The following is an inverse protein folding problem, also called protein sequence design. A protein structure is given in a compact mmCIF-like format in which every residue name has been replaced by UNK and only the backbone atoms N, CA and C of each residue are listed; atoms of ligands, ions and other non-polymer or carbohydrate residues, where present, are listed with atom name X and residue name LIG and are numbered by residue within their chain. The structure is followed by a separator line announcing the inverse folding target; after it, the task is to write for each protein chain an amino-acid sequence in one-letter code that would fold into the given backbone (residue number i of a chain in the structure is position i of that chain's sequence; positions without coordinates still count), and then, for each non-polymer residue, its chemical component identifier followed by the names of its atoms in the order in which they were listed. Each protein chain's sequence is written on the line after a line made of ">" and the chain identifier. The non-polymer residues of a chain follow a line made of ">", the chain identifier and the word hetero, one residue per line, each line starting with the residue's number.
data_IF_012599674540
#
_entry.id   IF_012599674540
#
_cell.length_a   1.000
_cell.length_b   1.000
_cell.length_c   1.000
_cell.angle_alpha   90.00
_cell.angle_beta   90.00
_cell.angle_gamma   90.00
#
_symmetry.space_group_name_H-M   'P 1'
#
loop_
_entity.id
_entity.type
_entity.pdbx_description
1 polymer ?
#
# COMPACT_ATOMS: atom_id res chain seq x y z
N UNK A 1 45.86 -50.48 -2.13
CA UNK A 1 45.68 -49.64 -3.04
C UNK A 1 44.19 -49.39 -3.65
N UNK A 2 43.37 -49.27 -2.94
CA UNK A 2 41.75 -49.15 -3.14
C UNK A 2 41.01 -48.74 -2.72
N UNK A 3 41.28 -47.40 -2.17
CA UNK A 3 40.46 -46.05 -1.96
C UNK A 3 40.78 -45.02 -2.98
N UNK A 4 41.58 -44.83 -3.22
CA UNK A 4 42.14 -43.43 -4.06
C UNK A 4 40.76 -43.73 -5.61
N UNK A 5 40.67 -44.79 -6.41
CA UNK A 5 39.75 -44.99 -7.03
C UNK A 5 38.23 -44.89 -6.98
N UNK A 6 37.64 -45.27 -6.04
CA UNK A 6 36.50 -45.09 -5.62
C UNK A 6 35.99 -43.19 -5.45
N UNK A 7 36.93 -42.56 -4.81
CA UNK A 7 37.16 -41.28 -4.59
C UNK A 7 36.85 -40.57 -6.04
N UNK A 8 37.58 -40.91 -6.95
CA UNK A 8 37.79 -40.20 -8.34
C UNK A 8 36.69 -40.38 -9.10
N UNK A 9 36.08 -41.99 -8.75
CA UNK A 9 34.61 -41.92 -9.53
C UNK A 9 33.24 -40.96 -8.80
N UNK A 10 32.84 -41.42 -7.68
CA UNK A 10 31.89 -40.53 -7.07
C UNK A 10 32.22 -38.83 -7.27
N UNK A 11 33.33 -38.18 -7.27
CA UNK A 11 33.50 -36.73 -7.77
C UNK A 11 33.01 -36.65 -9.55
N UNK A 12 33.43 -37.36 -10.15
CA UNK A 12 33.43 -37.52 -11.47
C UNK A 12 32.02 -38.12 -11.56
N UNK A 13 31.14 -38.92 -11.17
CA UNK A 13 29.72 -38.53 -11.08
C UNK A 13 28.94 -37.78 -10.44
N UNK A 14 29.17 -36.81 -9.34
CA UNK A 14 28.90 -36.00 -8.97
C UNK A 14 29.21 -34.38 -10.08
N UNK A 15 29.87 -34.46 -10.55
CA UNK A 15 30.54 -33.18 -12.29
C UNK A 15 29.65 -33.66 -12.87
N UNK A 16 29.35 -34.95 -13.00
CA UNK A 16 28.38 -34.90 -14.64
C UNK A 16 26.61 -34.78 -13.90
N UNK A 17 26.29 -34.97 -12.62
CA UNK A 17 25.27 -34.99 -12.26
C UNK A 17 24.71 -33.29 -12.25
N UNK A 18 25.70 -32.52 -12.17
CA UNK A 18 25.77 -30.51 -12.44
C UNK A 18 25.74 -30.52 -13.62
N UNK A 19 25.61 -30.95 -15.44
CA UNK A 19 25.64 -30.46 -16.15
C UNK A 19 24.21 -30.16 -16.76
N UNK A 20 22.93 -31.35 -16.07
CA UNK A 20 21.59 -31.18 -16.40
C UNK A 20 20.78 -29.99 -15.63
N UNK A 21 21.49 -28.71 -15.49
CA UNK A 21 20.50 -27.46 -15.26
C UNK A 21 19.32 -27.10 -16.13
N UNK A 22 18.53 -27.74 -15.72
CA UNK A 22 17.45 -27.02 -17.04
C UNK A 22 17.39 -25.41 -16.96
N UNK A 23 18.22 -24.69 -17.89
CA UNK A 23 18.46 -23.15 -17.98
C UNK A 23 17.32 -22.26 -18.50
N UNK A 24 16.26 -22.17 -17.77
CA UNK A 24 15.31 -21.52 -18.12
C UNK A 24 15.62 -19.59 -18.20
N UNK A 25 15.37 -19.24 -18.99
CA UNK A 25 15.63 -17.91 -19.44
C UNK A 25 14.36 -17.15 -18.58
N UNK A 26 14.28 -16.46 -17.49
CA UNK A 26 13.95 -16.01 -16.63
C UNK A 26 13.08 -14.49 -17.78
N UNK A 27 12.20 -14.30 -18.03
CA UNK A 27 10.95 -13.58 -19.25
C UNK A 27 10.26 -12.63 -17.57
N UNK A 28 10.31 -11.22 -17.50
CA UNK A 28 9.28 -10.18 -16.78
C UNK A 28 8.14 -9.38 -17.52
N UNK A 29 6.82 -9.88 -17.74
CA UNK A 29 6.65 -9.06 -18.12
C UNK A 29 4.83 -8.57 -17.34
N UNK A 30 4.42 -7.75 -17.66
CA UNK A 30 3.39 -6.53 -16.87
C UNK A 30 1.98 -7.27 -17.83
N UNK A 31 1.18 -7.11 -16.65
CA UNK A 31 -0.79 -6.90 -17.28
C UNK A 31 -0.74 -5.99 -18.25
N UNK A 32 -2.04 -6.57 -19.36
CA UNK A 32 -2.14 -5.99 -20.24
C UNK A 32 -1.01 -5.05 -21.64
N UNK A 33 0.04 -5.67 -21.35
CA UNK A 33 1.21 -5.62 -22.17
C UNK A 33 1.85 -6.50 -22.76
N UNK A 34 2.27 -6.11 -24.08
CA UNK A 34 3.29 -6.98 -24.56
C UNK A 34 4.34 -8.00 -24.05
N UNK A 35 4.95 -9.17 -24.86
CA UNK A 35 6.18 -9.46 -23.92
C UNK A 35 6.48 -10.55 -25.37
N UNK A 36 8.03 -10.49 -25.64
CA UNK A 36 8.48 -11.12 -26.66
C UNK A 36 9.79 -12.30 -25.85
N UNK A 37 9.58 -13.26 -26.58
CA UNK A 37 10.28 -14.76 -25.53
C UNK A 37 11.10 -15.06 -26.93
N UNK A 38 12.65 -14.24 -27.05
CA UNK A 38 13.52 -14.64 -28.34
C UNK A 38 14.07 -15.24 -28.22
N UNK A 39 14.46 -16.50 -28.68
CA UNK A 39 15.89 -17.62 -28.62
C UNK A 39 16.64 -17.23 -28.97
N UNK A 40 17.46 -16.65 -28.54
CA UNK A 40 19.22 -16.93 -28.84
C UNK A 40 20.09 -18.17 -29.67
N UNK A 41 19.63 -19.36 -29.47
CA UNK A 41 20.03 -20.12 -30.10
C UNK A 41 20.84 -20.44 -31.08
N UNK A 42 22.26 -20.70 -31.31
CA UNK A 42 22.83 -20.68 -32.82
C UNK A 42 22.77 -22.08 -33.11
N UNK A 43 21.85 -22.21 -34.44
CA UNK A 43 21.26 -23.32 -35.60
C UNK A 43 22.21 -23.50 -36.17
N UNK A 44 22.79 -25.12 -36.15
CA UNK A 44 23.83 -25.55 -37.18
C UNK A 44 23.51 -25.92 -38.46
N UNK A 45 22.06 -26.29 -38.51
CA UNK A 45 21.58 -27.09 -39.47
C UNK A 45 20.52 -26.02 -40.10
N UNK A 46 19.39 -26.28 -41.38
CA UNK A 46 18.97 -26.10 -41.45
C UNK A 46 17.86 -26.46 -40.85
N UNK A 47 16.49 -25.54 -40.38
CA UNK A 47 15.28 -26.01 -39.64
C UNK A 47 14.28 -26.62 -40.31
N UNK A 48 13.88 -27.83 -40.03
CA UNK A 48 12.28 -28.30 -40.65
C UNK A 48 11.41 -27.82 -40.06
N UNK A 49 11.59 -27.75 -38.85
CA UNK A 49 10.26 -27.27 -37.77
C UNK A 49 10.26 -26.97 -36.50
N UNK A 50 9.58 -25.67 -36.64
CA UNK A 50 9.29 -25.01 -34.59
C UNK A 50 8.55 -25.15 -34.41
N UNK A 51 8.43 -25.96 -33.09
CA UNK A 51 7.35 -25.79 -32.44
C UNK A 51 7.37 -25.06 -30.82
N UNK A 52 6.64 -24.18 -30.46
CA UNK A 52 5.84 -23.73 -29.33
C UNK A 52 5.34 -24.26 -28.32
N UNK A 53 6.09 -24.24 -27.43
CA UNK A 53 4.87 -25.39 -26.31
C UNK A 53 4.77 -24.24 -24.82
N UNK A 54 3.62 -24.27 -24.48
CA UNK A 54 3.36 -23.63 -23.60
C UNK A 54 2.85 -24.68 -22.17
N UNK A 55 3.54 -24.69 -21.40
CA UNK A 55 3.51 -25.67 -19.59
C UNK A 55 2.77 -24.86 -18.88
N UNK A 56 1.86 -25.08 -18.02
CA UNK A 56 0.90 -24.85 -17.21
C UNK A 56 0.52 -25.86 -16.08
N UNK A 57 1.50 -25.89 -14.86
CA UNK A 57 1.09 -26.50 -14.23
C UNK A 57 1.49 -27.88 -14.42
N UNK A 58 0.37 -28.66 -14.58
CA UNK A 58 1.11 -30.11 -15.07
C UNK A 58 0.52 -30.59 -16.41
N UNK A 59 0.05 -29.49 -17.13
CA UNK A 59 -0.48 -29.77 -18.57
C UNK A 59 0.48 -28.81 -19.55
N UNK A 60 0.81 -29.61 -20.99
CA UNK A 60 1.74 -29.06 -22.04
C UNK A 60 0.62 -28.62 -23.11
N UNK A 61 0.65 -27.79 -23.82
CA UNK A 61 0.17 -27.49 -24.46
C UNK A 61 0.84 -26.97 -25.92
N UNK A 62 0.77 -27.54 -27.28
CA UNK A 62 1.21 -26.72 -28.21
C UNK A 62 0.48 -25.35 -28.54
N UNK A 63 1.38 -24.61 -28.49
CA UNK A 63 0.83 -23.03 -28.77
C UNK A 63 0.90 -22.54 -29.94
N UNK A 64 2.09 -22.91 -30.94
CA UNK A 64 2.74 -22.32 -32.25
C UNK A 64 3.41 -23.49 -33.13
N UNK A 65 3.16 -23.40 -34.27
CA UNK A 65 3.91 -24.23 -34.77
C UNK A 65 4.17 -23.70 -36.27
N UNK A 66 5.83 -23.77 -36.77
CA UNK A 66 5.74 -23.24 -38.42
C UNK A 66 6.79 -24.72 -38.75
N UNK A 67 5.64 -25.11 -39.78
CA UNK A 67 5.74 -26.66 -40.51
C UNK A 67 5.50 -26.13 -41.86
N UNK A 68 6.85 -26.68 -42.78
CA UNK A 68 6.98 -26.17 -44.29
C UNK A 68 6.58 -24.94 -44.72
N UNK A 69 6.97 -23.66 -43.77
CA UNK A 69 6.86 -22.77 -44.00
C UNK A 69 5.35 -22.21 -43.53
N UNK A 70 4.31 -22.91 -43.30
CA UNK A 70 2.98 -22.50 -42.97
C UNK A 70 3.13 -22.48 -41.55
N UNK A 71 2.24 -21.28 -40.74
CA UNK A 71 2.13 -20.69 -39.17
C UNK A 71 0.67 -21.54 -38.78
N UNK A 72 1.00 -22.40 -37.72
CA UNK A 72 -0.37 -22.77 -37.18
C UNK A 72 -0.55 -22.19 -35.58
N UNK A 73 -1.47 -22.04 -35.06
CA UNK A 73 -1.53 -21.32 -33.78
C UNK A 73 -2.73 -22.48 -32.88
N UNK A 74 -2.48 -23.00 -32.06
CA UNK A 74 -3.22 -24.47 -31.38
C UNK A 74 -4.14 -24.12 -30.42
N UNK A 75 -3.96 -22.64 -29.59
CA UNK A 75 -4.76 -23.12 -28.27
C UNK A 75 -5.44 -21.18 -27.89
N UNK A 76 -6.88 -21.93 -28.10
CA UNK A 76 -8.02 -20.87 -28.12
C UNK A 76 -7.82 -19.69 -26.79
N UNK A 77 -6.73 -19.86 -25.69
CA UNK A 77 -6.88 -19.12 -24.39
C UNK A 77 -5.83 -17.83 -25.02
N UNK A 78 -4.78 -18.41 -26.32
CA UNK A 78 -3.91 -17.03 -26.49
C UNK A 78 -4.75 -16.49 -28.23
N UNK A 79 -6.21 -16.55 -28.65
CA UNK A 79 -6.78 -16.34 -29.74
C UNK A 79 -6.51 -15.24 -29.84
N UNK A 80 -5.60 -14.68 -31.62
CA UNK A 80 -5.82 -13.17 -31.60
C UNK A 80 -4.15 -12.42 -30.87
N UNK A 81 -3.90 -13.44 -30.02
CA UNK A 81 -2.86 -12.73 -28.92
C UNK A 81 -1.28 -13.25 -29.15
N UNK A 82 -1.13 -14.00 -30.55
CA UNK A 82 -0.39 -14.56 -30.47
C UNK A 82 0.46 -13.76 -31.63
N UNK A 83 1.69 -13.86 -32.24
CA UNK A 83 2.79 -13.98 -33.39
C UNK A 83 4.43 -14.45 -33.27
N UNK A 84 3.82 -15.26 -34.28
CA UNK A 84 5.78 -15.23 -34.54
C UNK A 84 6.62 -14.35 -35.55
N UNK A 85 8.24 -14.02 -34.73
CA UNK A 85 8.69 -13.12 -35.53
C UNK A 85 10.20 -13.54 -35.50
N UNK A 86 10.56 -13.02 -36.34
CA UNK A 86 12.14 -14.08 -37.00
C UNK A 86 12.12 -15.23 -36.99
N UNK A 87 11.13 -15.32 -38.42
CA UNK A 87 11.33 -16.53 -39.00
C UNK A 87 10.28 -17.81 -37.87
N UNK A 88 10.35 -17.28 -36.92
CA UNK A 88 9.37 -18.20 -35.77
C UNK A 88 10.10 -18.59 -34.22
N UNK A 89 11.86 -18.00 -34.53
CA UNK A 89 12.69 -18.12 -33.02
C UNK A 89 12.22 -16.99 -32.17
N UNK A 90 11.09 -16.24 -32.38
CA UNK A 90 10.37 -15.10 -31.15
C UNK A 90 8.98 -15.26 -30.93
N UNK A 91 8.49 -16.11 -30.19
CA UNK A 91 7.03 -15.62 -29.69
C UNK A 91 6.66 -13.88 -29.40
N UNK A 92 5.59 -13.83 -29.96
CA UNK A 92 5.13 -12.75 -29.21
C UNK A 92 3.95 -12.65 -28.80
N UNK A 93 3.58 -12.32 -27.43
CA UNK A 93 2.44 -12.58 -26.67
C UNK A 93 1.96 -10.70 -26.63
N UNK A 94 0.78 -10.46 -27.11
CA UNK A 94 0.00 -9.30 -26.77
C UNK A 94 -1.30 -9.67 -25.42
N UNK A 95 -1.38 -8.40 -25.16
CA UNK A 95 -2.54 -8.60 -23.99
C UNK A 95 -2.47 -8.99 -23.13
N UNK A 96 -1.23 -9.26 -22.58
CA UNK A 96 -0.55 -10.39 -21.36
C UNK A 96 -1.90 -10.40 -20.16
N UNK A 97 -1.97 -11.73 -19.52
CA UNK A 97 -2.99 -11.90 -18.28
C UNK A 97 -2.15 -13.14 -17.84
N UNK A 98 -2.96 -13.15 -16.20
CA UNK A 98 -2.15 -13.52 -15.64
C UNK A 98 -2.43 -15.42 -15.87
N UNK A 99 -2.87 -15.60 -16.48
CA UNK A 99 -2.81 -17.20 -16.70
C UNK A 99 -1.59 -17.58 -17.90
N UNK A 100 -1.20 -16.61 -18.23
CA UNK A 100 -0.02 -16.39 -19.42
C UNK A 100 1.06 -16.21 -18.57
N UNK A 101 1.03 -16.99 -17.43
CA UNK A 101 2.39 -16.98 -16.11
C UNK A 101 2.69 -18.58 -16.43
N UNK A 102 3.78 -18.59 -16.90
CA UNK A 102 4.13 -19.76 -16.98
C UNK A 102 5.15 -20.22 -17.76
N UNK A 103 5.91 -21.62 -18.20
CA UNK A 103 6.96 -22.27 -19.03
C UNK A 103 6.65 -22.72 -19.97
N UNK A 104 7.66 -21.37 -21.26
CA UNK A 104 7.27 -22.04 -22.52
C UNK A 104 8.78 -22.53 -22.94
N UNK A 105 8.60 -23.18 -23.94
CA UNK A 105 9.54 -24.15 -24.46
C UNK A 105 9.32 -23.99 -25.94
N UNK A 106 10.54 -22.81 -26.61
CA UNK A 106 10.69 -23.80 -28.39
C UNK A 106 11.65 -24.99 -28.45
N UNK A 107 11.03 -25.18 -29.38
CA UNK A 107 11.75 -26.57 -29.95
C UNK A 107 12.14 -26.56 -31.39
N UNK A 108 13.32 -26.75 -31.96
CA UNK A 108 13.75 -26.81 -33.47
C UNK A 108 14.15 -27.69 -33.62
N UNK A 109 13.43 -28.47 -34.84
CA UNK A 109 13.45 -29.71 -35.35
C UNK A 109 14.53 -29.86 -36.68
N UNK A 110 15.81 -29.96 -36.52
CA UNK A 110 17.15 -29.90 -37.51
C UNK A 110 17.11 -30.92 -38.34
N UNK A 111 17.58 -30.44 -39.30
CA UNK A 111 18.37 -31.67 -40.92
C UNK A 111 18.94 -32.68 -39.97
N UNK A 112 19.26 -33.81 -40.03
CA UNK A 112 20.35 -34.51 -39.59
C UNK A 112 21.05 -34.35 -38.10
N UNK A 113 20.80 -33.27 -37.82
CA UNK A 113 21.10 -33.38 -35.79
C UNK A 113 20.05 -33.67 -34.85
N UNK A 114 20.48 -33.36 -33.69
CA UNK A 114 19.27 -33.34 -32.63
C UNK A 114 18.59 -31.99 -32.62
N UNK A 115 17.73 -32.27 -31.92
CA UNK A 115 16.93 -31.13 -31.77
C UNK A 115 17.33 -29.81 -30.63
N UNK A 116 17.39 -28.73 -30.87
CA UNK A 116 17.56 -27.56 -29.86
C UNK A 116 16.47 -27.13 -29.24
N UNK A 117 16.74 -27.09 -28.14
CA UNK A 117 15.24 -26.18 -27.17
C UNK A 117 15.96 -25.17 -26.47
N UNK A 118 14.76 -24.52 -26.36
CA UNK A 118 15.00 -23.21 -25.73
C UNK A 118 14.11 -23.13 -24.48
N UNK A 119 14.41 -22.69 -22.91
CA UNK A 119 13.14 -22.58 -22.35
C UNK A 119 12.92 -21.43 -22.03
N UNK A 120 11.78 -21.14 -21.66
CA UNK A 120 11.02 -19.36 -20.79
C UNK A 120 10.64 -19.61 -19.83
N UNK A 121 10.93 -19.32 -18.23
CA UNK A 121 9.73 -18.48 -17.17
C UNK A 121 8.99 -17.40 -17.49
N UNK A 122 8.18 -16.99 -17.99
CA UNK A 122 7.64 -15.99 -17.94
C UNK A 122 6.78 -16.12 -16.89
N UNK A 123 7.30 -14.66 -16.01
CA UNK A 123 6.45 -14.05 -14.49
C UNK A 123 5.84 -12.57 -15.02
N UNK A 124 4.50 -12.91 -14.79
CA UNK A 124 3.55 -11.69 -14.97
C UNK A 124 3.49 -11.05 -13.64
N UNK A 125 3.20 -9.93 -13.36
CA UNK A 125 2.99 -9.01 -12.10
C UNK A 125 2.37 -7.67 -12.76
N UNK A 126 1.31 -6.80 -11.91
CA UNK A 126 0.13 -6.02 -11.93
C UNK A 126 0.87 -5.05 -12.27
N UNK A 127 0.18 -3.53 -13.14
CA UNK A 127 0.85 -2.43 -12.63
C UNK A 127 0.51 -1.81 -11.15
N UNK A 128 2.08 -0.99 -11.03
CA UNK A 128 2.00 -0.86 -9.50
C UNK A 128 0.78 0.41 -9.77
N UNK A 129 -0.11 0.35 -8.34
CA UNK A 129 -0.55 1.40 -7.98
C UNK A 129 -0.42 2.64 -7.91
N UNK A 130 -0.65 4.07 -7.63
CA UNK A 130 -0.38 5.30 -7.50
C UNK A 130 -0.10 5.03 -5.87
N UNK A 131 1.18 5.25 -5.39
CA UNK A 131 1.23 5.55 -3.93
C UNK A 131 0.91 6.54 -3.72
N UNK A 132 0.19 6.62 -2.01
CA UNK A 132 0.40 8.10 -1.28
C UNK A 132 1.12 7.90 -0.12
N UNK A 133 1.66 8.87 0.46
CA UNK A 133 2.38 9.29 1.54
C UNK A 133 1.48 10.34 2.98
N UNK A 134 1.31 9.33 3.62
CA UNK A 134 0.68 10.23 5.04
C UNK A 134 1.72 10.26 6.19
N UNK A 135 1.11 11.40 6.60
CA UNK A 135 2.27 11.87 8.20
C UNK A 135 1.31 12.22 9.03
N UNK A 136 2.35 11.86 10.04
CA UNK A 136 1.63 11.58 11.25
C UNK A 136 2.78 12.48 12.25
N UNK A 137 2.45 13.20 13.20
CA UNK A 137 3.57 14.16 13.65
C UNK A 137 3.49 13.74 14.83
N UNK A 138 3.72 12.86 15.67
CA UNK A 138 3.63 12.25 17.10
C UNK A 138 4.16 13.53 18.24
N UNK A 139 5.41 13.60 18.60
CA UNK A 139 5.76 14.11 19.73
C UNK A 139 6.27 15.32 18.75
N UNK A 140 6.11 16.28 20.05
CA UNK A 140 6.90 17.80 19.98
C UNK A 140 7.74 18.25 20.70
N UNK A 141 9.12 18.51 20.52
CA UNK A 141 9.89 19.13 21.73
C UNK A 141 10.38 20.95 21.45
N UNK A 142 11.03 21.18 21.99
CA UNK A 142 11.56 22.78 21.76
C UNK A 142 12.44 22.82 20.63
N UNK A 143 12.88 21.95 20.13
CA UNK A 143 13.81 22.16 18.70
C UNK A 143 13.26 20.89 17.53
N UNK A 144 12.89 20.02 18.03
CA UNK A 144 12.32 18.78 17.10
C UNK A 144 11.08 17.84 17.38
N UNK A 145 10.65 17.83 16.14
CA UNK A 145 9.40 16.73 16.78
C UNK A 145 9.72 15.42 15.26
N UNK A 146 9.30 14.21 16.09
CA UNK A 146 8.97 13.09 15.46
C UNK A 146 8.22 12.89 14.44
N UNK A 147 8.12 12.68 13.39
CA UNK A 147 7.32 12.33 12.35
C UNK A 147 7.42 11.07 11.71
N UNK A 148 5.84 10.14 11.85
CA UNK A 148 5.75 9.19 11.17
C UNK A 148 5.77 9.05 10.00
N UNK A 149 6.01 8.86 8.59
CA UNK A 149 5.79 8.66 7.16
C UNK A 149 5.28 7.87 7.06
N UNK A 150 4.29 7.18 6.28
CA UNK A 150 3.51 5.78 5.66
C UNK A 150 3.19 6.00 4.50
N UNK A 151 4.12 5.40 3.71
CA UNK A 151 3.85 5.39 2.18
C UNK A 151 2.49 3.61 2.06
N UNK A 152 1.70 3.56 1.04
CA UNK A 152 0.75 3.27 1.04
C UNK A 152 -0.09 3.37 -0.29
N UNK A 153 -0.12 2.33 -1.17
CA UNK A 153 -1.28 1.82 -2.20
C UNK A 153 -3.03 1.71 -1.94
N UNK A 154 -3.11 2.71 -3.00
CA UNK A 154 -5.39 2.07 -2.78
C UNK A 154 -5.33 0.52 -2.76
N UNK A 155 -5.14 -0.11 -3.12
CA UNK A 155 -4.94 -1.88 -3.77
C UNK A 155 -3.89 -2.41 -3.80
N UNK A 156 -3.76 -3.84 -3.24
CA UNK A 156 -2.59 -4.64 -2.70
C UNK A 156 -3.10 -6.00 -3.26
N UNK A 157 -3.13 -5.88 -4.75
CA UNK A 157 -2.98 -7.52 -5.12
C UNK A 157 -1.75 -8.14 -5.26
N UNK A 158 -0.52 -7.94 -5.43
CA UNK A 158 0.79 -8.89 -5.47
C UNK A 158 1.82 -7.95 -4.56
N UNK A 159 2.67 -8.76 -3.70
CA UNK A 159 3.59 -8.36 -2.91
C UNK A 159 4.54 -7.53 -4.19
N UNK A 160 4.51 -6.29 -2.94
CA UNK A 160 5.28 -4.93 -3.63
C UNK A 160 6.59 -4.26 -2.28
N UNK A 161 7.62 -3.60 -3.08
CA UNK A 161 8.31 -3.46 -2.63
C UNK A 161 8.39 -1.81 -2.15
N UNK A 162 8.51 -1.65 -1.34
CA UNK A 162 8.41 0.03 -0.51
C UNK A 162 10.05 0.66 0.04
N UNK A 163 10.67 1.76 -0.78
CA UNK A 163 11.69 2.34 -0.34
C UNK A 163 11.93 4.26 -0.31
N UNK A 164 12.45 4.56 0.25
CA UNK A 164 12.19 5.81 0.59
C UNK A 164 13.56 6.03 0.54
N UNK A 165 13.50 7.49 -0.11
CA UNK A 165 14.83 8.65 -0.25
C UNK A 165 14.16 9.72 0.17
N UNK A 166 15.68 10.42 0.81
CA UNK A 166 15.15 11.74 1.36
C UNK A 166 16.29 11.97 1.26
N UNK A 167 16.31 13.81 1.65
CA UNK A 167 17.35 14.74 1.73
C UNK A 167 17.56 15.86 2.16
N UNK A 168 19.16 15.80 2.98
CA UNK A 168 19.16 16.88 3.93
C UNK A 168 20.28 17.53 3.62
N UNK A 169 20.39 18.91 3.26
CA UNK A 169 21.89 19.16 2.81
C UNK A 169 22.16 18.52 1.55
N UNK A 170 23.51 18.04 1.45
CA UNK A 170 24.05 17.38 0.03
C UNK A 170 23.94 16.04 0.39
N UNK A 171 23.53 15.47 1.53
CA UNK A 171 23.42 14.08 2.08
C UNK A 171 22.41 13.48 1.18
N UNK A 172 22.21 12.34 0.52
CA UNK A 172 20.83 11.28 0.42
C UNK A 172 21.36 10.15 1.61
N UNK A 173 19.88 9.93 2.22
CA UNK A 173 19.69 8.72 2.81
C UNK A 173 18.20 8.20 2.11
N UNK A 174 18.66 6.78 2.55
CA UNK A 174 17.74 5.33 1.60
C UNK A 174 17.48 4.83 2.96
N UNK A 175 16.40 4.44 2.77
CA UNK A 175 15.27 3.61 3.72
C UNK A 175 14.59 2.52 3.20
N UNK A 176 14.14 1.22 3.81
CA UNK A 176 12.84 0.72 3.49
C UNK A 176 12.02 0.23 4.55
N UNK A 177 10.73 -0.24 3.78
CA UNK A 177 9.78 -0.48 4.37
C UNK A 177 8.28 0.63 3.88
N UNK A 178 7.16 0.25 4.34
CA UNK A 178 6.18 0.90 3.97
C UNK A 178 6.00 2.61 4.98
N UNK A 179 6.78 2.01 6.06
CA UNK A 179 7.11 3.07 7.41
C UNK A 179 8.05 3.42 7.78
N UNK A 180 8.41 4.68 7.83
CA UNK A 180 9.65 5.18 8.08
C UNK A 180 9.40 6.51 9.70
N UNK A 181 10.01 6.02 11.02
CA UNK A 181 10.23 7.16 12.03
C UNK A 181 11.53 8.62 11.60
N UNK A 182 10.99 9.63 11.40
CA UNK A 182 12.02 10.83 11.35
C UNK A 182 12.39 11.99 12.34
N UNK A 183 13.03 12.04 13.00
CA UNK A 183 12.93 13.10 13.72
C UNK A 183 13.68 14.63 13.26
N UNK A 184 12.08 16.05 13.06
CA UNK A 184 12.83 16.62 11.94
C UNK A 184 13.72 18.18 13.14
N UNK A 185 14.64 18.63 12.62
CA UNK A 185 14.63 20.14 13.64
C UNK A 185 13.18 21.09 13.06
N UNK A 186 13.40 21.89 13.38
CA UNK A 186 12.44 23.25 13.31
C UNK A 186 12.89 24.13 11.87
N UNK A 187 14.27 24.13 12.07
CA UNK A 187 14.72 24.43 10.67
C UNK A 187 14.94 24.09 9.30
N UNK A 188 14.38 22.66 9.67
CA UNK A 188 14.60 21.96 8.67
C UNK A 188 12.99 21.68 7.62
N UNK A 189 13.08 21.59 6.16
CA UNK A 189 12.04 21.25 5.41
C UNK A 189 12.81 20.26 3.95
N UNK A 190 12.39 19.23 4.77
CA UNK A 190 12.92 18.22 3.76
C UNK A 190 11.51 17.53 3.33
N UNK A 191 11.80 16.86 1.73
CA UNK A 191 11.69 16.11 0.83
C UNK A 191 11.77 14.60 1.33
N UNK A 192 10.90 14.17 1.33
CA UNK A 192 10.89 12.34 1.18
C UNK A 192 10.50 11.75 -0.05
N UNK A 193 10.98 11.50 -0.65
CA UNK A 193 10.44 10.70 -1.64
C UNK A 193 10.00 8.80 -1.17
N UNK A 194 9.05 8.21 -1.84
CA UNK A 194 8.14 6.65 -1.58
C UNK A 194 8.78 6.74 -2.78
N UNK A 195 9.46 4.98 -2.99
CA UNK A 195 9.16 4.56 -4.20
C UNK A 195 9.00 2.81 -3.76
N UNK A 196 7.50 2.51 -4.89
CA UNK A 196 6.80 1.28 -4.78
C UNK A 196 7.16 1.19 -5.70
N UNK A 197 7.27 -0.65 -5.67
CA UNK A 197 7.93 -1.51 -7.03
C UNK A 197 7.92 -3.30 -7.11
N UNK A 198 7.20 -3.86 -7.99
CA UNK A 198 7.93 -5.10 -8.16
C UNK A 198 8.88 -5.27 -9.22
N UNK A 199 8.95 -6.55 -9.56
CA UNK A 199 9.95 -6.78 -10.37
C UNK A 199 9.39 -5.92 -12.31
N UNK A 200 8.29 -5.72 -12.46
CA UNK A 200 8.05 -5.21 -13.80
C UNK A 200 7.19 -3.75 -13.43
N UNK A 201 7.10 -3.20 -13.01
CA UNK A 201 6.85 -1.87 -12.74
C UNK A 201 7.54 -0.64 -11.44
N UNK A 202 7.81 0.63 -11.53
CA UNK A 202 7.36 1.07 -10.50
C UNK A 202 6.65 2.30 -10.06
N UNK A 203 6.49 3.02 -9.00
CA UNK A 203 6.16 4.49 -9.17
C UNK A 203 6.38 5.11 -8.04
N UNK A 204 6.87 6.06 -7.78
CA UNK A 204 7.00 7.14 -6.87
C UNK A 204 5.82 8.09 -6.66
N UNK A 205 6.17 8.94 -5.49
CA UNK A 205 5.42 10.34 -4.83
C UNK A 205 6.55 10.79 -3.82
N UNK A 206 6.50 11.86 -3.64
CA UNK A 206 7.25 12.84 -3.01
C UNK A 206 6.36 13.63 -2.30
N UNK A 207 6.71 13.91 -0.82
CA UNK A 207 5.80 14.97 -0.25
C UNK A 207 7.15 15.99 0.95
N UNK A 208 7.08 17.13 1.06
CA UNK A 208 7.32 18.13 1.98
C UNK A 208 7.06 17.61 3.65
N UNK A 209 8.14 17.83 4.30
CA UNK A 209 7.43 17.91 5.84
C UNK A 209 8.46 18.72 6.56
N UNK A 210 7.83 19.63 7.72
CA UNK A 210 8.77 20.62 8.11
C UNK A 210 8.00 20.38 9.22
N UNK A 211 8.88 20.65 10.73
CA UNK A 211 8.22 21.27 11.74
C UNK A 211 7.43 21.91 11.95
N UNK A 212 6.37 22.22 12.20
CA UNK A 212 5.63 23.80 12.28
C UNK A 212 5.75 23.90 13.83
N UNK A 213 5.81 25.09 14.55
CA UNK A 213 6.12 25.32 16.16
C UNK A 213 4.27 25.84 16.25
N UNK A 214 3.55 25.71 15.68
CA UNK A 214 2.24 26.77 16.07
C UNK A 214 0.92 25.59 16.13
N UNK A 215 1.19 24.34 15.36
CA UNK A 215 -0.27 23.29 15.20
C UNK A 215 -0.36 22.59 16.96
N UNK A 216 0.54 22.71 17.93
CA UNK A 216 0.28 22.11 19.14
C UNK A 216 -0.85 22.81 20.36
N UNK A 217 -0.17 23.97 19.88
CA UNK A 217 -0.97 24.97 21.21
C UNK A 217 -2.04 25.77 20.86
N UNK A 218 -2.49 26.00 19.66
CA UNK A 218 -3.44 26.44 19.32
C UNK A 218 -5.16 25.16 19.86
N UNK A 219 -4.89 24.37 19.57
CA UNK A 219 -5.96 23.05 20.13
C UNK A 219 -6.37 23.41 21.54
N UNK A 220 -5.45 23.26 22.26
CA UNK A 220 -5.35 22.92 23.70
C UNK A 220 -6.14 24.43 24.28
N UNK A 221 -5.75 25.47 24.03
CA UNK A 221 -6.03 27.02 24.41
C UNK A 221 -7.28 26.94 23.87
N UNK A 222 -7.87 26.82 22.91
CA UNK A 222 -9.52 26.82 22.48
C UNK A 222 -10.35 25.54 23.46
N UNK A 223 -9.58 24.79 23.92
CA UNK A 223 -10.39 23.63 24.43
C UNK A 223 -10.49 23.92 25.84
N UNK A 224 -9.60 24.68 26.31
CA UNK A 224 -9.86 25.55 27.76
C UNK A 224 -10.57 26.34 27.69
N UNK A 225 -10.03 26.73 26.72
CA UNK A 225 -11.44 28.50 26.39
C UNK A 225 -12.72 28.13 26.94
N UNK A 226 -13.16 27.15 26.17
CA UNK A 226 -14.73 26.75 25.88
C UNK A 226 -14.83 25.58 27.54
N UNK A 227 -13.86 24.94 27.93
CA UNK A 227 -14.64 24.52 29.66
C UNK A 227 -14.52 25.77 30.09
N UNK A 228 -13.71 27.08 30.32
CA UNK A 228 -14.00 27.87 31.04
C UNK A 228 -15.14 28.91 30.90
N UNK A 229 -15.71 29.03 29.58
CA UNK A 229 -16.65 29.44 29.50
C UNK A 229 -17.89 28.87 29.44
N UNK A 230 -17.72 27.62 29.72
CA UNK A 230 -19.01 26.83 29.99
C UNK A 230 -19.36 26.72 31.39
N UNK A 231 -17.98 27.04 32.34
CA UNK A 231 -17.97 26.63 33.84
C UNK A 231 -18.71 28.19 34.65
N UNK A 232 -18.42 29.10 33.49
CA UNK A 232 -18.68 30.61 33.86
C UNK A 232 -20.35 30.62 33.47
N UNK A 233 -20.70 30.18 32.08
CA UNK A 233 -22.37 30.37 32.23
C UNK A 233 -22.92 29.05 33.22
N UNK A 234 -22.62 28.18 33.58
CA UNK A 234 -22.78 27.61 34.90
C UNK A 234 -23.35 28.38 36.58
N UNK A 235 -22.14 28.99 36.39
CA UNK A 235 -21.88 29.96 37.64
C UNK A 235 -23.14 30.96 37.68
N UNK A 236 -23.21 31.70 36.63
CA UNK A 236 -24.54 32.84 36.27
C UNK A 236 -25.57 32.04 36.41
N UNK A 237 -26.03 30.73 36.12
CA UNK A 237 -27.23 29.78 36.12
C UNK A 237 -27.50 29.80 37.29
N UNK A 238 -26.88 29.08 38.07
CA UNK A 238 -26.63 28.90 39.63
C UNK A 238 -26.75 30.49 40.59
N UNK A 239 -26.54 31.60 40.42
CA UNK A 239 -26.31 32.52 40.87
C UNK A 239 -27.68 32.81 40.44
N UNK A 240 -28.23 33.24 39.72
CA UNK A 240 -29.62 33.43 39.03
C UNK A 240 -30.85 32.86 40.07
N UNK A 241 -30.60 31.47 39.92
CA UNK A 241 -31.33 30.41 40.46
C UNK A 241 -31.39 30.64 41.96
N UNK A 242 -30.45 30.87 42.61
CA UNK A 242 -29.98 31.50 44.03
C UNK A 242 -31.33 32.48 44.29
N UNK A 243 -31.11 34.04 43.75
CA UNK A 243 -31.38 35.34 43.61
C UNK A 243 -32.67 34.63 43.77
N UNK A 244 -33.32 33.79 41.93
CA UNK A 244 -34.87 33.94 42.38
C UNK A 244 -35.79 33.47 43.06
N UNK A 245 -34.97 32.13 44.13
CA UNK A 245 -35.32 31.61 45.27
C UNK A 245 -35.55 32.43 46.25
N UNK A 246 -34.41 33.14 46.62
CA UNK A 246 -34.25 34.47 47.72
C UNK A 246 -35.25 35.29 48.11
N UNK A 247 -35.40 35.63 46.21
CA UNK A 247 -36.47 36.87 45.88
C UNK A 247 -37.73 35.89 46.12
N UNK A 248 -37.76 34.76 46.28
CA UNK A 248 -39.35 34.42 46.60
C UNK A 248 -39.54 34.36 47.83
N UNK A 249 -38.69 34.04 48.47
CA UNK A 249 -39.02 33.57 50.13
C UNK A 249 -39.08 34.88 50.38
N UNK A 250 -38.26 35.94 49.87
CA UNK A 250 -38.88 37.25 50.48
C UNK A 250 -39.99 37.80 50.45
N UNK A 251 -40.72 37.71 49.28
CA UNK A 251 -42.12 37.58 48.73
C UNK A 251 -43.05 36.76 49.71
N UNK A 252 -42.92 35.89 50.08
CA UNK A 252 -43.30 34.88 50.94
C UNK A 252 -44.25 35.60 52.80
N UNK A 253 -42.66 35.92 52.65
CA UNK A 253 -42.44 36.69 54.18
C UNK A 253 -43.15 37.61 54.23
N UNK A 254 -43.30 38.79 53.11
CA UNK A 254 -43.99 39.98 53.13
C UNK A 254 -45.39 39.43 53.19
N UNK A 255 -45.89 38.70 52.43
CA UNK A 255 -47.52 38.11 52.37
C UNK A 255 -47.93 37.90 53.83
N UNK A 256 -46.77 36.72 54.58
CA UNK A 256 -46.97 36.44 56.15
C UNK A 256 -47.41 37.80 57.17
N UNK A 257 -46.38 38.69 56.41
CA UNK A 257 -45.91 39.65 58.09
C UNK A 257 -47.81 40.37 57.16
N UNK A 258 -48.33 40.76 55.92
CA UNK A 258 -49.14 42.13 55.65
C UNK A 258 -50.11 40.97 55.98
N UNK A 259 -50.51 39.68 56.17
CA UNK A 259 -51.84 39.20 56.83
C UNK A 259 -52.15 39.05 58.37
N UNK A 260 -50.77 39.18 59.00
CA UNK A 260 -50.55 38.85 60.33
C UNK A 260 -51.10 40.93 60.78
N UNK A 261 -50.89 41.81 59.85
CA UNK A 261 -51.01 43.17 60.09
C UNK A 261 -52.70 42.85 60.24
N UNK A 262 -53.13 42.54 58.92
CA UNK A 262 -54.51 42.47 58.91
C UNK A 262 -55.41 41.76 59.95
N UNK A 263 -54.84 40.75 60.36
CA UNK A 263 -55.63 40.05 61.76
C UNK A 263 -55.42 41.32 62.60
N UNK A 264 -54.64 41.98 63.14
CA UNK A 264 -54.52 42.51 64.11
C UNK A 264 -54.93 44.02 64.34
N UNK A 265 -55.92 44.74 63.02
CA UNK A 265 -56.25 46.14 62.58
C UNK A 265 -58.11 45.56 62.71
N UNK A 266 -58.20 44.71 63.24
CA UNK A 266 -60.09 44.31 63.42
C UNK A 266 -60.39 44.67 64.68
N UNK A 267 -61.30 45.93 64.68
CA UNK A 267 -62.09 46.29 65.51
C UNK A 267 -62.73 45.55 66.70
N UNK A 268 -62.77 45.17 67.93
CA UNK A 268 -63.69 44.47 69.23
C UNK A 268 -64.78 44.76 69.19
N UNK A 269 -65.42 44.99 68.24
CA UNK A 269 -66.90 45.36 68.75
C UNK A 269 -67.95 44.57 69.32
N UNK A 270 -67.95 44.73 70.57
CA UNK A 270 -68.81 44.07 71.44
C UNK A 270 -70.24 44.58 71.34
N UNK A 271 -71.34 44.14 71.21
CA UNK A 271 -72.44 44.70 71.48
C UNK A 271 -72.75 44.97 72.73
N UNK A 272 -73.17 45.60 73.63
CA UNK A 272 -73.69 45.88 74.87
C UNK A 272 -74.79 45.80 74.78
N UNK A 273 -75.79 44.54 75.65
CA UNK A 273 -77.26 45.00 75.90
C UNK A 273 -77.49 45.51 76.52
N UNK A 274 -78.40 46.63 76.10
CA UNK A 274 -79.16 46.91 77.61
C UNK A 274 -81.21 46.88 76.92
N UNK A 275 -81.60 45.87 77.91
CA UNK A 275 -82.97 45.98 78.54
C UNK A 275 -83.73 45.28 77.46
#
# INVERSE_FOLDING_TARGET
>A
MTLGTELLFGLLYFCMTCANQDHFVRVIGLLHQSVELPSNLSLPSPVLEINWVFKSKEKSYKVAQIDNHQTKFYINQFNGRLKLLHNGTTLHIKDLRMEDSGNYTVQFVLIGEEDRFQRFMLMLYEPVPDPVINSVMEERTSHWCNVTLQCSVPTNSSPLNYNWIYKHNDSVYEDSGDTIHISLNYSWDMEFQCIVHNPADWKNVSKQERCNAQDGVAGKRMSYAIIISLLLMLFIILAWVIWKIRKKGREQIQQEINTLYCETTLPNDNPTTQN
#
